data_IF_340559596543
#
_entry.id   IF_340559596543
#
_cell.length_a   1.000
_cell.length_b   1.000
_cell.length_c   1.000
_cell.angle_alpha   90.00
_cell.angle_beta   90.00
_cell.angle_gamma   90.00
#
_symmetry.space_group_name_H-M   'P 1'
#
loop_
_entity.id
_entity.type
_entity.pdbx_description
1 polymer ?
#
# COMPACT_ATOMS: atom_id res chain seq x y z
N UNK A 1 7.20 -31.59 -19.15
CA UNK A 1 6.66 -30.77 -17.57
C UNK A 1 7.88 -29.62 -17.44
N UNK A 2 7.02 -28.16 -17.84
CA UNK A 2 7.89 -27.16 -17.75
C UNK A 2 7.87 -27.07 -16.29
N UNK A 3 9.64 -26.75 -15.68
CA UNK A 3 9.77 -26.37 -14.14
C UNK A 3 9.47 -25.16 -13.98
N UNK A 4 8.15 -24.78 -13.23
CA UNK A 4 7.29 -23.44 -12.98
C UNK A 4 8.94 -22.78 -11.86
N UNK A 5 9.73 -22.00 -12.04
CA UNK A 5 10.94 -21.52 -10.97
C UNK A 5 10.24 -21.13 -10.34
N UNK A 6 9.50 -21.23 -8.90
CA UNK A 6 8.53 -20.57 -7.78
C UNK A 6 9.83 -19.93 -7.17
N UNK A 7 9.76 -18.49 -7.57
CA UNK A 7 10.42 -16.85 -7.24
C UNK A 7 10.55 -16.85 -5.53
N UNK A 8 11.25 -16.57 -4.92
CA UNK A 8 11.11 -16.69 -3.31
C UNK A 8 10.52 -15.49 -3.01
N UNK A 9 9.92 -14.22 -4.00
CA UNK A 9 9.55 -13.43 -3.33
C UNK A 9 7.66 -13.58 -3.73
N UNK A 10 7.61 -14.69 -4.04
CA UNK A 10 6.54 -15.42 -4.17
C UNK A 10 5.62 -16.55 -3.47
N UNK A 11 6.78 -16.54 -2.36
CA UNK A 11 6.32 -17.97 -1.26
C UNK A 11 5.08 -17.17 -0.46
N UNK A 12 4.23 -17.92 0.50
CA UNK A 12 3.48 -17.66 0.78
C UNK A 12 3.76 -17.17 2.48
N UNK A 13 5.28 -17.45 2.84
CA UNK A 13 5.81 -17.08 3.91
C UNK A 13 6.01 -15.68 4.17
N UNK A 14 6.80 -15.21 2.78
CA UNK A 14 6.48 -13.34 2.33
C UNK A 14 5.33 -12.71 2.73
N UNK A 15 3.98 -13.18 1.76
CA UNK A 15 2.88 -13.11 1.63
C UNK A 15 2.00 -12.19 3.22
N UNK A 16 2.75 -13.56 4.07
CA UNK A 16 1.92 -13.84 5.43
C UNK A 16 2.71 -12.66 6.52
N UNK A 17 4.26 -12.59 5.72
CA UNK A 17 4.95 -11.16 6.45
C UNK A 17 4.45 -9.68 6.33
N UNK A 18 4.20 -10.45 4.76
CA UNK A 18 3.85 -8.55 4.04
C UNK A 18 2.24 -8.01 4.96
N UNK A 19 1.69 -9.43 4.77
CA UNK A 19 0.32 -8.84 5.09
C UNK A 19 0.24 -8.65 6.53
N UNK A 20 1.19 -9.27 7.75
CA UNK A 20 1.01 -8.13 9.01
C UNK A 20 1.70 -7.51 8.94
N UNK A 21 2.81 -6.63 8.07
CA UNK A 21 3.25 -5.21 8.27
C UNK A 21 2.09 -4.60 7.64
N UNK A 22 1.33 -4.80 6.62
CA UNK A 22 0.44 -3.84 5.97
C UNK A 22 -0.73 -3.69 7.24
N UNK A 23 -0.94 -4.89 7.96
CA UNK A 23 -1.90 -4.63 8.99
C UNK A 23 -1.60 -3.94 10.47
N UNK A 24 -0.02 -3.47 10.49
CA UNK A 24 0.84 -2.89 11.36
C UNK A 24 0.42 -1.42 11.23
N UNK A 25 1.10 -1.04 10.03
CA UNK A 25 0.70 0.16 9.23
C UNK A 25 -0.99 0.64 9.43
N UNK A 26 -1.78 -0.13 8.97
CA UNK A 26 -3.30 0.54 9.12
C UNK A 26 -3.41 0.43 11.36
N UNK A 27 -2.74 -0.08 11.96
CA UNK A 27 -3.22 -0.11 13.19
C UNK A 27 -2.44 1.01 13.64
N UNK A 28 -1.33 1.24 13.52
CA UNK A 28 -0.07 2.67 13.74
C UNK A 28 -1.23 4.07 13.17
N UNK A 29 -1.50 3.94 11.87
CA UNK A 29 -1.97 5.00 11.46
C UNK A 29 -3.67 5.57 11.91
N UNK A 30 -4.45 4.01 12.05
CA UNK A 30 -5.67 4.33 13.06
C UNK A 30 -5.62 4.75 14.39
N UNK A 31 -4.67 3.86 15.13
CA UNK A 31 -4.95 4.48 16.80
C UNK A 31 -3.80 5.48 17.02
N UNK A 32 -2.90 5.89 16.34
CA UNK A 32 -1.94 6.67 16.64
C UNK A 32 -2.04 8.49 15.81
N UNK A 33 -2.60 8.38 14.77
CA UNK A 33 -2.74 9.20 14.08
C UNK A 33 -4.05 9.45 13.49
N UNK A 34 -4.36 9.95 12.67
CA UNK A 34 -6.06 10.47 12.62
C UNK A 34 -7.24 10.23 12.32
N UNK A 35 -7.11 8.49 12.61
CA UNK A 35 -8.08 7.32 12.78
C UNK A 35 -8.14 6.98 11.03
N UNK A 36 -7.17 7.04 10.02
CA UNK A 36 -7.42 7.13 8.73
C UNK A 36 -6.65 5.58 8.63
N UNK A 37 -7.11 4.32 7.36
CA UNK A 37 -6.21 3.36 7.19
C UNK A 37 -5.47 3.47 6.13
N UNK A 38 -3.64 3.43 6.17
CA UNK A 38 -3.19 3.40 5.44
C UNK A 38 -3.25 2.06 4.16
N UNK A 39 -3.76 1.22 4.42
CA UNK A 39 -3.27 0.04 3.87
C UNK A 39 -4.87 -0.43 3.11
N UNK A 40 -6.10 0.02 4.62
CA UNK A 40 -7.63 -0.71 3.87
C UNK A 40 -8.36 0.33 3.45
N UNK A 41 -8.05 0.64 2.05
CA UNK A 41 -8.88 2.04 1.34
C UNK A 41 -10.15 1.73 1.34
N UNK A 42 -10.44 0.50 1.48
CA UNK A 42 -12.25 0.25 1.23
C UNK A 42 -12.72 0.97 2.82
N UNK A 43 -11.78 0.87 4.03
CA UNK A 43 -12.34 1.54 4.71
C UNK A 43 -12.33 2.77 4.98
N UNK A 44 -11.70 3.83 4.30
CA UNK A 44 -11.66 5.23 3.80
C UNK A 44 -12.21 5.66 3.19
N UNK A 45 -12.96 4.73 2.23
CA UNK A 45 -14.26 5.18 1.16
C UNK A 45 -15.83 5.36 2.14
N UNK A 46 -15.60 3.93 3.08
CA UNK A 46 -17.05 3.59 3.69
C UNK A 46 -16.82 4.95 5.03
N UNK A 47 -15.98 5.37 5.37
CA UNK A 47 -15.57 6.32 6.45
C UNK A 47 -15.72 7.69 6.13
N UNK A 48 -15.67 8.55 4.72
CA UNK A 48 -15.77 9.36 3.89
C UNK A 48 -17.15 9.24 3.35
N UNK A 49 -18.04 8.19 3.13
CA UNK A 49 -19.12 8.13 2.81
C UNK A 49 -20.19 8.11 3.95
N UNK A 50 -19.67 7.92 4.64
CA UNK A 50 -20.54 8.27 6.33
C UNK A 50 -20.47 9.68 6.30
N UNK A 51 -19.50 10.68 6.37
CA UNK A 51 -19.47 12.21 6.51
C UNK A 51 -19.97 12.56 5.73
N UNK A 52 -19.92 12.14 4.33
CA UNK A 52 -20.36 12.87 3.21
C UNK A 52 -22.04 12.96 3.68
N UNK A 53 -22.80 12.41 4.10
CA UNK A 53 -24.01 11.50 4.51
C UNK A 53 -24.22 12.59 5.44
N UNK A 54 -23.37 12.87 6.00
CA UNK A 54 -23.95 13.80 7.79
C UNK A 54 -23.45 15.11 6.91
N UNK A 55 -23.36 15.46 5.81
CA UNK A 55 -22.58 16.62 5.82
C UNK A 55 -21.36 17.59 6.23
N UNK A 56 -20.94 16.81 6.64
CA UNK A 56 -19.52 16.69 7.12
C UNK A 56 -18.33 16.97 5.99
N UNK A 57 -18.41 17.51 4.92
CA UNK A 57 -17.18 17.77 3.59
C UNK A 57 -15.92 18.00 4.42
N UNK A 58 -15.72 18.49 4.86
CA UNK A 58 -14.35 18.82 5.88
C UNK A 58 -13.59 17.18 6.06
N UNK A 59 -14.46 17.06 6.72
CA UNK A 59 -14.51 15.21 7.67
C UNK A 59 -14.14 13.85 6.23
N UNK A 60 -14.97 14.42 5.72
CA UNK A 60 -15.01 13.60 4.38
C UNK A 60 -14.00 13.85 3.27
N UNK A 61 -13.18 15.06 3.64
CA UNK A 61 -12.33 15.01 2.19
C UNK A 61 -10.60 14.62 2.98
N UNK A 62 -10.64 14.19 4.77
CA UNK A 62 -9.64 14.02 5.28
C UNK A 62 -9.28 12.62 4.76
N UNK A 63 -10.65 11.60 4.05
CA UNK A 63 -10.25 10.46 4.35
C UNK A 63 -9.94 10.13 2.55
N UNK A 64 -9.81 11.12 1.82
CA UNK A 64 -9.45 11.15 -0.22
C UNK A 64 -8.21 11.16 0.33
N UNK A 65 -7.01 11.91 0.89
CA UNK A 65 -6.24 12.39 0.69
C UNK A 65 -5.22 11.16 0.73
N UNK A 66 -5.25 9.95 1.87
CA UNK A 66 -4.79 8.51 1.71
C UNK A 66 -4.99 7.92 0.37
N UNK A 67 -6.46 7.81 -0.06
CA UNK A 67 -6.67 7.25 -1.11
C UNK A 67 -6.00 7.46 -2.35
N UNK A 68 -6.04 9.20 -2.49
CA UNK A 68 -4.96 9.90 -3.49
C UNK A 68 -3.86 9.22 -3.38
N UNK A 69 -3.18 9.34 -2.11
CA UNK A 69 -1.86 8.98 -2.27
C UNK A 69 -1.49 7.25 -2.47
N UNK A 70 -2.55 6.62 -1.76
CA UNK A 70 -2.65 5.00 -2.33
C UNK A 70 -2.35 5.01 -3.74
N UNK A 71 -3.32 5.70 -4.60
CA UNK A 71 -3.32 5.40 -5.97
C UNK A 71 -2.11 6.16 -6.74
N UNK A 72 -1.19 7.39 -6.16
CA UNK A 72 -0.07 7.27 -6.62
C UNK A 72 1.08 6.59 -6.34
N UNK A 73 1.39 5.81 -5.41
CA UNK A 73 2.18 4.92 -4.77
C UNK A 73 1.67 3.53 -5.86
N UNK A 74 0.56 3.47 -6.24
CA UNK A 74 0.39 2.11 -7.17
C UNK A 74 1.06 2.60 -8.43
N UNK A 75 0.69 4.04 -8.73
CA UNK A 75 1.23 3.98 -10.27
C UNK A 75 2.39 4.29 -10.34
N UNK A 76 3.21 4.93 -9.46
CA UNK A 76 4.88 4.92 -9.17
C UNK A 76 5.43 3.54 -8.57
N UNK A 77 5.02 2.44 -8.28
CA UNK A 77 5.22 1.35 -8.40
C UNK A 77 5.31 0.45 -9.51
N UNK A 78 4.05 1.07 -10.72
CA UNK A 78 4.51 0.70 -12.02
C UNK A 78 5.03 1.23 -12.61
N UNK A 79 5.43 1.92 -12.58
CA UNK A 79 6.12 3.06 -13.41
C UNK A 79 8.38 2.61 -13.12
N UNK A 80 8.51 2.50 -11.48
CA UNK A 80 9.41 1.72 -11.69
C UNK A 80 9.77 0.25 -11.93
N UNK A 81 8.90 -0.54 -11.88
CA UNK A 81 8.49 -1.98 -12.57
C UNK A 81 8.92 -2.08 -13.87
N UNK A 82 8.67 -1.05 -14.82
CA UNK A 82 8.73 -1.09 -16.29
C UNK A 82 9.88 -0.60 -16.46
N UNK A 83 10.87 0.19 -15.86
CA UNK A 83 11.50 1.18 -16.07
C UNK A 83 12.73 -0.04 -15.46
N UNK A 84 12.93 -0.71 -14.60
CA UNK A 84 13.80 -1.62 -13.79
C UNK A 84 13.78 -3.43 -14.12
N UNK A 85 12.70 -3.52 -14.71
CA UNK A 85 12.40 -5.26 -14.95
C UNK A 85 13.11 -5.94 -15.39
N UNK A 86 14.22 -5.35 -16.49
CA UNK A 86 14.95 -5.68 -17.40
C UNK A 86 16.27 -5.56 -16.98
N UNK A 87 16.60 -4.23 -15.95
CA UNK A 87 18.18 -4.55 -15.63
C UNK A 87 18.41 -5.79 -14.66
N UNK A 88 19.80 -5.88 -14.96
CA UNK A 88 20.32 -7.32 -14.33
C UNK A 88 21.16 -7.14 -12.83
N UNK A 89 21.11 -5.58 -12.32
CA UNK A 89 21.87 -5.48 -11.34
C UNK A 89 21.20 -5.23 -10.26
N UNK A 90 19.93 -5.11 -10.10
CA UNK A 90 19.34 -4.27 -8.66
C UNK A 90 18.39 -5.28 -9.29
N UNK A 91 17.39 -6.21 -8.46
CA UNK A 91 15.69 -6.41 -8.90
C UNK A 91 14.75 -5.09 -8.10
N UNK A 92 13.85 -4.77 -8.97
CA UNK A 92 13.38 -3.45 -8.97
C UNK A 92 12.60 -3.82 -7.82
N UNK A 93 12.40 -5.32 -6.94
CA UNK A 93 11.11 -5.44 -6.14
C UNK A 93 12.11 -5.14 -4.54
N UNK A 94 13.36 -5.03 -4.55
CA UNK A 94 14.42 -4.65 -3.90
C UNK A 94 14.52 -3.06 -3.64
N UNK A 95 14.38 -2.24 -4.70
CA UNK A 95 14.54 -0.79 -4.72
C UNK A 95 13.38 -0.47 -3.76
N UNK A 96 11.75 -0.78 -4.17
CA UNK A 96 10.88 -0.52 -3.94
C UNK A 96 10.75 -1.16 -2.29
N UNK A 97 10.94 -2.14 -1.80
CA UNK A 97 11.26 -2.45 -0.75
C UNK A 97 12.35 -1.51 0.34
N UNK A 98 13.44 -1.09 0.19
CA UNK A 98 14.18 -0.22 0.41
C UNK A 98 13.76 1.52 0.18
N UNK A 99 13.04 1.68 -0.47
CA UNK A 99 12.41 3.03 -0.75
C UNK A 99 10.98 2.87 0.42
N UNK A 100 10.18 1.93 0.37
CA UNK A 100 9.61 1.42 1.75
C UNK A 100 10.29 1.97 3.21
N UNK A 101 11.30 1.17 3.16
CA UNK A 101 12.11 1.28 4.72
C UNK A 101 12.49 2.79 5.15
N UNK A 102 12.74 3.31 4.54
CA UNK A 102 13.17 4.85 4.11
C UNK A 102 12.02 5.72 4.57
N UNK A 103 11.03 5.56 3.61
CA UNK A 103 9.42 6.68 3.94
C UNK A 103 9.15 6.18 5.65
N UNK A 104 9.01 4.82 5.76
CA UNK A 104 8.59 4.49 7.44
C UNK A 104 9.62 5.04 8.13
N UNK A 105 11.30 4.98 7.92
CA UNK A 105 11.75 5.79 8.51
C UNK A 105 11.77 6.98 9.32
N UNK A 106 11.12 7.59 8.54
CA UNK A 106 11.34 9.01 7.84
C UNK A 106 9.74 9.50 8.81
N UNK A 107 8.84 8.74 8.45
CA UNK A 107 7.27 8.77 9.40
C UNK A 107 7.61 8.60 10.74
N UNK A 108 8.64 7.42 11.19
CA UNK A 108 8.61 7.88 12.67
C UNK A 108 9.15 9.21 13.29
N UNK A 109 9.96 10.11 12.64
CA UNK A 109 10.26 11.42 12.86
C UNK A 109 9.28 12.20 12.82
N UNK A 110 8.05 12.23 12.08
CA UNK A 110 7.11 13.00 12.16
C UNK A 110 5.98 13.15 13.16
N UNK A 111 6.21 14.47 14.08
CA UNK A 111 5.31 14.85 15.00
C UNK A 111 4.09 15.43 14.64
N UNK A 112 3.14 14.82 15.44
CA UNK A 112 1.67 14.84 15.45
C UNK A 112 0.95 16.21 14.81
N UNK A 113 1.44 16.80 14.69
CA UNK A 113 1.01 18.45 13.69
C UNK A 113 0.60 17.87 12.65
N UNK A 114 1.64 16.94 11.73
CA UNK A 114 1.70 16.36 10.51
C UNK A 114 1.17 15.49 10.16
N UNK A 115 -0.13 14.69 11.16
CA UNK A 115 -0.25 13.27 11.29
C UNK A 115 -0.85 13.24 9.12
N UNK A 116 -1.57 14.18 8.78
CA UNK A 116 -1.78 13.57 7.51
C UNK A 116 -0.86 13.51 6.38
N UNK A 117 0.27 14.33 6.14
CA UNK A 117 1.32 14.12 5.69
C UNK A 117 1.88 12.52 5.65
N UNK A 118 1.67 12.30 7.31
CA UNK A 118 2.36 10.85 7.89
C UNK A 118 1.56 9.93 7.34
N UNK A 119 1.14 9.99 7.43
CA UNK A 119 -0.58 9.17 6.93
C UNK A 119 -0.51 8.78 5.38
N UNK A 120 -0.49 9.72 4.60
CA UNK A 120 -0.35 10.14 3.35
C UNK A 120 1.08 9.27 2.60
N UNK A 121 1.99 9.55 3.37
CA UNK A 121 3.09 8.68 3.49
C UNK A 121 3.43 7.17 3.28
N UNK A 122 2.58 6.75 4.63
CA UNK A 122 2.13 5.59 5.37
C UNK A 122 1.59 4.81 3.63
N UNK A 123 0.68 5.26 3.41
CA UNK A 123 -0.84 5.05 2.28
C UNK A 123 0.19 4.74 1.18
N UNK A 124 1.11 6.01 0.61
CA UNK A 124 1.81 5.73 -0.33
C UNK A 124 2.80 4.39 -0.55
N UNK A 125 3.40 4.20 0.81
CA UNK A 125 4.34 2.94 1.11
C UNK A 125 3.41 1.93 0.75
N UNK A 126 2.38 1.96 0.93
CA UNK A 126 1.66 0.15 1.64
C UNK A 126 1.42 -0.14 0.00
N UNK A 127 0.86 1.10 -0.37
CA UNK A 127 0.32 0.96 -1.78
C UNK A 127 1.70 0.45 -2.78
N UNK A 128 2.90 0.95 -2.86
CA UNK A 128 4.24 0.06 -3.22
C UNK A 128 4.28 -0.92 -3.05
N UNK A 129 3.84 -1.48 -1.94
CA UNK A 129 4.04 -2.60 -1.49
C UNK A 129 3.35 -3.58 -1.93
N UNK A 130 2.00 -3.30 -2.26
CA UNK A 130 0.93 -4.17 -2.42
C UNK A 130 1.57 -4.42 -4.12
N UNK A 131 1.27 -3.43 -4.71
CA UNK A 131 1.70 -3.29 -6.42
C UNK A 131 2.77 -4.12 -6.52
N UNK A 132 4.11 -4.49 -5.77
CA UNK A 132 4.78 -4.97 -6.10
C UNK A 132 4.98 -6.49 -5.54
N UNK A 133 4.23 -7.34 -4.46
CA UNK A 133 4.18 -8.43 -4.10
C UNK A 133 2.60 -9.34 -4.42
N UNK A 134 2.17 -8.37 -5.38
CA UNK A 134 0.63 -8.91 -5.46
C UNK A 134 0.60 -10.25 -5.78
N UNK A 135 1.41 -11.04 -6.34
CA UNK A 135 2.01 -12.48 -6.81
C UNK A 135 1.80 -12.79 -5.74
N UNK A 136 1.24 -14.62 -5.76
CA UNK A 136 1.89 -15.70 -4.95
C UNK A 136 1.39 -16.90 -5.41
N UNK A 137 2.25 -17.76 -5.72
CA UNK A 137 2.56 -18.59 -6.81
C UNK A 137 1.69 -18.55 -7.82
N UNK A 138 2.05 -17.14 -8.80
CA UNK A 138 1.65 -16.93 -9.82
C UNK A 138 0.37 -16.74 -9.90
N UNK A 139 -0.78 -16.82 -8.85
CA UNK A 139 -1.60 -16.44 -8.99
C UNK A 139 -1.55 -14.88 -7.72
N UNK A 140 -2.62 -14.06 -8.38
CA UNK A 140 -3.16 -12.36 -8.09
C UNK A 140 -3.74 -13.14 -6.30
N UNK A 141 -2.88 -12.26 -5.18
CA UNK A 141 -3.46 -11.95 -4.26
C UNK A 141 -4.05 -11.08 -3.50
N UNK A 142 -4.84 -10.95 -3.54
CA UNK A 142 -5.77 -9.36 -3.47
C UNK A 142 -5.50 -8.85 -1.11
N UNK A 143 -4.45 -8.25 -1.35
CA UNK A 143 -4.56 -8.25 -0.09
C UNK A 143 -5.08 -6.81 0.24
N UNK A 144 -5.88 -5.98 -0.34
CA UNK A 144 -6.58 -5.54 -0.29
C UNK A 144 -7.47 -5.36 -0.97
N UNK A 145 -9.03 -5.43 -0.95
CA UNK A 145 -10.45 -5.16 -1.69
C UNK A 145 -10.53 -4.16 -2.83
N UNK A 146 -9.97 -3.74 -3.10
CA UNK A 146 -9.85 -2.33 -3.90
C UNK A 146 -9.19 -2.63 -5.57
N UNK A 147 -8.33 -3.55 -5.16
CA UNK A 147 -7.68 -3.91 -6.72
C UNK A 147 -8.18 -4.57 -7.61
N UNK A 148 -8.93 -5.46 -6.98
CA UNK A 148 -9.26 -6.96 -7.32
C UNK A 148 -10.55 -7.00 -8.87
N UNK A 149 -11.04 -5.91 -9.19
CA UNK A 149 -12.25 -6.15 -9.72
C UNK A 149 -12.06 -5.94 -10.83
N UNK A 150 -10.73 -5.90 -11.78
CA UNK A 150 -10.66 -5.65 -13.25
C UNK A 150 -9.81 -6.67 -14.06
N UNK A 151 -9.70 -8.18 -13.29
CA UNK A 151 -9.41 -9.26 -14.03
C UNK A 151 -9.79 -10.61 -13.41
N UNK A 152 -11.18 -10.45 -13.23
CA UNK A 152 -11.56 -11.89 -13.67
C UNK A 152 -12.52 -12.32 -14.60
N UNK A 153 -11.98 -12.22 -15.94
CA UNK A 153 -12.52 -12.57 -17.50
C UNK A 153 -11.40 -13.29 -17.86
#
# INVERSE_FOLDING_TARGET
>A
MEKVRHQTSETFRLSALLALSGGFQDAYTYNVRDRVFSNAQTGNVVLMSQHLMMGKWAEALHYLFPVIAFAMGVFVAERVQQKYKYRSCIHWRQIIVALEIAILFLVGFIPAQFNMAATMLVSFSCAMQVQTFRKVHGYGYARTCLLYTSRCV
#
